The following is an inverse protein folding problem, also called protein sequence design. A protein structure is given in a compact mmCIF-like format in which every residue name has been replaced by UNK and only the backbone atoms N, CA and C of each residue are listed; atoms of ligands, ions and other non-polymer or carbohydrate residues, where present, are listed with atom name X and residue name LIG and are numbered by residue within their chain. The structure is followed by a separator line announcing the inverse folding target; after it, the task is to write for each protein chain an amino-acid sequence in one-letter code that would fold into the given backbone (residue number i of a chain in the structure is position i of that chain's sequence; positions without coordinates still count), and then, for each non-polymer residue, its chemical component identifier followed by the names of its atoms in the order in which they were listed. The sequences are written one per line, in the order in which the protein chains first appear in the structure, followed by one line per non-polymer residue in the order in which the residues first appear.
data_IF_081970719820
#
_entry.id   IF_081970719820
#
_cell.length_a   1.000
_cell.length_b   1.000
_cell.length_c   1.000
_cell.angle_alpha   90.00
_cell.angle_beta   90.00
_cell.angle_gamma   90.00
#
_symmetry.space_group_name_H-M   'P 1'
#
loop_
_entity.id
_entity.type
_entity.pdbx_description
1 polymer ?
#
# COMPACT_ATOMS: atom_id res chain seq x y z
N UNK A 1 -23.92 27.11 -18.94
CA UNK A 1 -22.56 26.86 -17.83
C UNK A 1 -22.66 25.74 -17.67
N UNK A 2 -21.10 25.35 -18.10
CA UNK A 2 -20.52 23.80 -18.00
C UNK A 2 -20.36 23.72 -16.32
N UNK A 3 -20.96 22.64 -15.56
CA UNK A 3 -20.21 22.33 -14.42
C UNK A 3 -19.04 21.62 -15.01
N UNK A 4 -17.95 22.13 -14.98
CA UNK A 4 -16.52 21.44 -14.64
C UNK A 4 -16.62 20.38 -13.99
N UNK A 5 -15.76 19.20 -13.94
CA UNK A 5 -15.70 17.70 -12.92
C UNK A 5 -14.70 18.51 -12.31
N UNK A 6 -14.91 18.77 -11.24
CA UNK A 6 -13.90 19.13 -10.38
C UNK A 6 -13.23 17.27 -10.62
N UNK A 7 -12.33 17.02 -11.15
CA UNK A 7 -11.15 16.01 -10.72
C UNK A 7 -10.63 16.69 -9.05
N UNK A 8 -11.69 15.68 -8.15
CA UNK A 8 -11.34 15.47 -6.87
C UNK A 8 -9.81 14.53 -6.85
N UNK A 9 -8.53 15.57 -6.80
CA UNK A 9 -7.28 15.15 -6.86
C UNK A 9 -7.33 14.41 -5.05
N UNK A 10 -7.53 13.75 -5.39
CA UNK A 10 -6.90 12.71 -3.88
C UNK A 10 -5.76 13.34 -3.24
N UNK A 11 -5.71 13.35 -1.93
CA UNK A 11 -4.77 13.59 -0.91
C UNK A 11 -3.28 13.24 -1.61
N UNK A 12 -3.10 12.20 -1.77
CA UNK A 12 -1.90 11.25 -2.37
C UNK A 12 -1.12 11.97 -3.83
N UNK A 13 -2.35 12.19 -4.43
CA UNK A 13 -2.17 12.78 -6.00
C UNK A 13 -1.39 14.66 -5.45
N UNK A 14 -2.02 14.79 -4.60
CA UNK A 14 -1.97 16.33 -4.23
C UNK A 14 -0.40 16.65 -3.78
N UNK A 15 0.20 15.24 -2.75
CA UNK A 15 1.31 14.90 -2.29
C UNK A 15 2.49 15.11 -3.27
N UNK A 16 2.31 14.16 -4.18
CA UNK A 16 3.06 13.80 -5.56
C UNK A 16 3.08 14.86 -6.08
N UNK A 17 1.88 15.98 -6.38
CA UNK A 17 2.56 16.68 -7.22
C UNK A 17 3.74 18.27 -5.93
N UNK A 18 3.24 18.31 -5.14
CA UNK A 18 3.93 19.28 -4.33
C UNK A 18 5.13 18.41 -3.94
N UNK A 19 5.34 17.17 -4.16
CA UNK A 19 6.50 16.78 -3.97
C UNK A 19 7.52 16.90 -5.64
N UNK A 20 7.09 16.82 -6.78
CA UNK A 20 7.40 17.62 -7.93
C UNK A 20 8.55 19.04 -7.70
N UNK A 21 7.58 20.25 -6.72
CA UNK A 21 7.93 20.95 -6.44
C UNK A 21 9.16 21.34 -5.37
N UNK A 22 8.99 20.55 -4.10
CA UNK A 22 10.18 19.83 -3.69
C UNK A 22 11.22 19.80 -4.03
N UNK A 23 11.46 18.97 -5.33
CA UNK A 23 12.28 17.81 -5.39
C UNK A 23 12.64 19.09 -7.02
N UNK A 24 12.38 20.17 -7.58
CA UNK A 24 12.61 21.04 -8.64
C UNK A 24 13.78 22.11 -7.51
N UNK A 25 13.90 22.15 -6.51
CA UNK A 25 15.10 23.07 -5.27
C UNK A 25 16.07 22.22 -5.46
N UNK A 26 17.15 22.74 -6.05
CA UNK A 26 18.51 21.71 -6.25
C UNK A 26 19.47 21.99 -4.66
N UNK A 27 18.62 22.93 -3.64
CA UNK A 27 19.46 23.11 -2.40
C UNK A 27 18.91 22.00 -1.39
N UNK A 28 17.21 21.80 -1.75
CA UNK A 28 16.83 20.51 -0.94
C UNK A 28 17.30 19.44 -1.36
N UNK A 29 17.96 18.64 -2.34
CA UNK A 29 18.73 17.89 -2.82
C UNK A 29 20.28 17.64 -2.23
N UNK A 30 20.70 19.13 -2.29
CA UNK A 30 22.19 19.15 -1.62
C UNK A 30 22.35 19.21 0.03
N UNK A 31 21.15 19.41 0.41
CA UNK A 31 20.81 19.62 2.43
C UNK A 31 20.41 18.63 2.58
N UNK A 32 19.64 17.05 1.75
CA UNK A 32 19.42 16.01 2.47
C UNK A 32 20.67 15.14 2.35
N UNK A 33 21.25 15.59 1.00
CA UNK A 33 22.69 14.75 0.70
C UNK A 33 23.98 14.95 2.73
N UNK A 34 23.96 15.85 2.89
CA UNK A 34 24.90 16.27 3.76
C UNK A 34 23.96 15.45 5.09
N UNK A 35 22.84 15.80 5.53
CA UNK A 35 22.26 14.89 6.66
C UNK A 35 22.79 13.34 6.00
N UNK A 36 22.20 12.59 5.48
CA UNK A 36 22.46 11.39 4.73
C UNK A 36 24.21 10.86 5.35
N UNK A 37 25.17 11.79 4.60
CA UNK A 37 26.12 11.91 4.87
C UNK A 37 26.80 11.54 6.46
N UNK A 38 26.45 12.57 7.23
CA UNK A 38 26.39 12.90 8.64
C UNK A 38 25.72 11.69 9.29
N UNK A 39 25.06 11.10 8.79
CA UNK A 39 24.12 9.75 9.06
C UNK A 39 24.84 7.97 9.04
N UNK A 40 26.49 8.46 7.84
CA UNK A 40 26.90 7.47 7.56
C UNK A 40 26.60 6.69 6.61
N UNK A 41 25.28 7.05 5.66
CA UNK A 41 25.23 6.40 4.65
C UNK A 41 25.99 6.77 3.10
N UNK A 42 26.14 5.40 2.72
CA UNK A 42 27.30 5.72 1.74
C UNK A 42 26.60 5.17 0.56
N UNK A 43 26.65 6.05 -0.61
CA UNK A 43 26.19 5.75 -1.87
C UNK A 43 27.23 6.69 -3.01
N UNK A 44 27.21 5.24 -4.00
CA UNK A 44 27.99 5.73 -4.97
C UNK A 44 28.02 7.07 -5.57
N UNK A 45 29.66 7.61 -6.24
CA UNK A 45 30.14 8.78 -6.48
C UNK A 45 29.12 9.66 -7.54
N UNK A 46 28.33 8.76 -8.23
CA UNK A 46 27.47 9.34 -9.20
C UNK A 46 25.97 9.35 -8.38
N UNK A 47 25.76 9.43 -7.57
CA UNK A 47 24.80 9.41 -7.34
C UNK A 47 23.17 10.94 -7.48
N UNK A 48 22.24 10.45 -8.04
CA UNK A 48 21.37 11.41 -8.52
C UNK A 48 21.73 12.40 -7.91
N UNK A 49 21.87 13.75 -8.49
CA UNK A 49 21.58 15.06 -8.29
C UNK A 49 20.09 15.67 -7.68
N UNK A 50 19.08 15.33 -8.22
CA UNK A 50 17.69 15.67 -7.99
C UNK A 50 17.00 14.69 -6.99
N UNK A 51 16.38 15.47 -5.53
CA UNK A 51 15.96 14.80 -4.66
C UNK A 51 15.09 13.51 -4.93
N UNK A 52 14.27 13.28 -6.14
CA UNK A 52 13.83 12.14 -6.59
C UNK A 52 14.37 10.81 -6.84
N UNK A 53 15.50 11.15 -7.65
CA UNK A 53 16.45 10.05 -8.07
C UNK A 53 17.12 9.56 -6.52
N UNK A 54 17.40 10.31 -5.98
CA UNK A 54 18.29 10.18 -4.25
C UNK A 54 17.09 9.60 -3.88
N UNK A 55 16.07 9.85 -3.48
CA UNK A 55 14.79 8.78 -2.86
C UNK A 55 14.94 7.59 -3.47
N UNK A 56 14.74 7.36 -5.07
CA UNK A 56 14.53 6.34 -5.47
C UNK A 56 15.96 5.09 -5.00
N UNK A 57 17.21 5.46 -5.26
CA UNK A 57 18.43 5.31 -5.17
C UNK A 57 18.18 4.35 -3.71
N UNK A 58 17.62 5.68 -2.43
CA UNK A 58 17.89 4.85 -0.95
C UNK A 58 16.50 3.45 -0.92
N UNK A 59 15.77 3.78 -1.80
CA UNK A 59 14.63 2.91 -1.90
C UNK A 59 15.52 1.68 -2.25
N UNK A 60 15.82 1.51 -3.36
CA UNK A 60 16.36 0.64 -4.34
C UNK A 60 17.26 -0.22 -3.24
N UNK A 61 18.26 0.84 -2.88
CA UNK A 61 19.21 0.21 -1.64
C UNK A 61 18.75 -0.59 -0.76
N UNK A 62 17.67 -0.01 -0.46
CA UNK A 62 17.06 -0.21 0.96
C UNK A 62 16.27 -1.87 0.61
N UNK A 63 15.71 -2.21 -0.70
CA UNK A 63 15.75 -3.56 -1.03
C UNK A 63 16.78 -4.76 -0.83
N UNK A 64 17.84 -3.93 -1.76
CA UNK A 64 18.89 -4.67 -1.50
C UNK A 64 19.75 -4.99 -0.51
N UNK A 65 19.96 -4.21 0.38
CA UNK A 65 20.78 -4.12 1.78
C UNK A 65 19.86 -4.11 2.81
N UNK A 66 18.60 -4.42 2.99
CA UNK A 66 17.65 -4.56 3.83
C UNK A 66 17.25 -3.26 5.07
N UNK A 67 16.49 -3.65 6.30
CA UNK A 67 16.27 -2.87 6.94
C UNK A 67 17.17 -2.16 7.89
N UNK A 68 18.16 -2.60 8.19
CA UNK A 68 19.70 -2.17 8.54
C UNK A 68 19.99 -0.67 7.97
N UNK A 69 19.97 -0.96 6.47
CA UNK A 69 20.64 0.50 5.61
C UNK A 69 19.63 1.06 6.03
N UNK A 70 18.51 0.59 5.85
CA UNK A 70 16.87 1.71 6.09
C UNK A 70 16.83 2.61 7.10
N UNK A 71 17.18 2.02 8.07
CA UNK A 71 17.37 2.56 9.73
C UNK A 71 18.42 3.33 10.04
N UNK A 72 19.32 3.11 9.04
CA UNK A 72 20.38 4.25 8.99
C UNK A 72 20.06 5.38 8.49
N UNK A 73 19.49 5.62 6.76
CA UNK A 73 19.12 6.96 6.31
C UNK A 73 18.03 7.42 6.98
N UNK A 74 16.47 6.59 7.62
CA UNK A 74 15.58 6.95 7.91
C UNK A 74 15.62 7.40 9.59
N UNK A 75 16.87 7.09 10.17
CA UNK A 75 16.79 7.32 11.70
C UNK A 75 17.20 8.97 11.57
N UNK A 76 18.73 8.94 10.47
CA UNK A 76 19.13 10.43 9.82
C UNK A 76 18.06 11.13 10.00
N UNK A 77 17.43 11.02 9.07
CA UNK A 77 16.32 12.28 8.47
C UNK A 77 14.91 12.48 9.76
N UNK A 78 15.29 11.04 10.24
CA UNK A 78 14.28 11.50 11.93
C UNK A 78 14.88 12.28 12.12
N UNK A 79 15.79 12.40 12.86
CA UNK A 79 16.86 13.25 13.75
C UNK A 79 16.25 14.80 13.27
N UNK A 80 16.52 14.86 12.28
CA UNK A 80 16.15 16.17 11.28
C UNK A 80 14.77 16.70 11.65
N UNK A 81 13.65 15.85 11.68
CA UNK A 81 12.41 16.20 11.39
C UNK A 81 11.47 16.17 12.72
N UNK A 82 12.11 15.76 13.37
CA UNK A 82 11.65 16.26 15.03
C UNK A 82 12.19 17.76 15.14
N UNK A 83 12.78 18.24 14.53
CA UNK A 83 13.61 20.16 15.13
C UNK A 83 11.80 20.88 14.87
N UNK A 84 12.77 22.24 14.52
CA UNK A 84 11.73 23.12 14.05
C UNK A 84 12.63 23.87 12.75
N UNK A 85 11.64 24.34 11.76
CA UNK A 85 11.85 25.14 10.77
C UNK A 85 11.78 24.59 9.46
N UNK A 86 12.35 25.18 8.33
CA UNK A 86 12.09 24.56 7.18
C UNK A 86 13.16 22.85 7.30
N UNK A 87 13.85 23.02 7.35
CA UNK A 87 15.04 21.80 6.95
C UNK A 87 14.39 20.69 8.22
N UNK A 88 13.63 20.73 9.03
CA UNK A 88 12.60 19.92 9.83
C UNK A 88 11.52 19.41 9.19
N UNK A 89 10.67 20.61 8.52
CA UNK A 89 9.95 20.25 7.00
C UNK A 89 10.31 19.43 5.63
N UNK A 90 11.55 19.88 5.76
CA UNK A 90 12.07 19.05 4.40
C UNK A 90 12.56 17.55 4.87
N UNK A 91 13.09 17.30 5.79
CA UNK A 91 13.33 15.86 6.64
C UNK A 91 12.11 15.18 6.52
N UNK A 92 11.15 15.68 7.18
CA UNK A 92 10.10 15.23 7.70
C UNK A 92 9.19 15.02 6.21
N UNK A 93 9.16 15.67 5.29
CA UNK A 93 8.61 15.68 3.68
C UNK A 93 9.11 14.13 2.65
N UNK A 94 10.83 14.03 2.84
CA UNK A 94 11.25 13.07 2.62
C UNK A 94 10.80 11.81 2.69
N UNK A 95 11.07 11.60 4.38
CA UNK A 95 10.47 10.46 5.16
C UNK A 95 8.75 10.05 4.98
N UNK A 96 7.97 11.04 4.93
CA UNK A 96 6.67 10.94 4.38
C UNK A 96 6.73 10.48 3.06
N UNK A 97 7.59 10.95 2.01
CA UNK A 97 7.49 10.40 0.72
C UNK A 97 7.93 9.05 0.44
N UNK A 98 8.90 8.94 0.87
CA UNK A 98 9.45 7.55 1.43
C UNK A 98 8.09 6.36 1.91
N UNK A 99 7.56 6.97 2.72
CA UNK A 99 6.66 5.82 3.27
C UNK A 99 5.24 6.28 2.80
N UNK A 100 4.96 6.57 1.78
CA UNK A 100 3.44 6.83 1.08
C UNK A 100 3.28 5.70 0.17
N UNK A 101 4.05 4.43 -0.06
CA UNK A 101 3.24 3.49 -0.13
C UNK A 101 2.73 2.39 0.80
N UNK A 102 3.48 2.37 2.05
CA UNK A 102 2.35 2.24 3.20
C UNK A 102 1.31 3.02 3.30
N UNK A 103 1.07 4.28 3.61
CA UNK A 103 -0.21 4.88 3.73
C UNK A 103 -0.70 4.89 2.51
N UNK A 104 -0.63 4.57 1.39
CA UNK A 104 -1.70 4.14 0.32
C UNK A 104 -2.01 2.72 0.86
N UNK A 105 -1.43 1.85 1.07
CA UNK A 105 -2.19 0.37 1.78
C UNK A 105 -3.08 0.49 2.77
N UNK A 106 -2.24 1.37 3.58
CA UNK A 106 -3.16 1.40 5.27
C UNK A 106 -4.31 2.38 4.68
N UNK A 107 -4.92 3.09 4.49
CA UNK A 107 -5.83 3.83 3.27
C UNK A 107 -6.53 2.40 2.82
N UNK A 108 -6.73 1.98 2.08
CA UNK A 108 -7.17 0.86 1.30
C UNK A 108 -7.48 -0.05 2.26
N UNK A 109 -7.11 -0.54 3.18
CA UNK A 109 -7.04 -1.33 4.41
C UNK A 109 -8.30 -0.79 5.48
N UNK A 110 -8.44 0.65 5.33
CA UNK A 110 -8.96 1.52 6.60
C UNK A 110 -10.60 1.39 6.08
N UNK A 111 -10.50 1.93 4.66
CA UNK A 111 -11.87 2.24 3.63
C UNK A 111 -12.88 1.40 4.24
N UNK A 112 -13.84 2.12 4.93
CA UNK A 112 -14.97 0.55 4.82
C UNK A 112 -15.90 1.16 3.57
N UNK A 113 -17.17 0.78 3.35
CA UNK A 113 -18.21 0.24 2.45
C UNK A 113 -18.77 1.46 2.25
N UNK A 114 -19.11 3.14 3.44
CA UNK A 114 -19.92 3.76 3.97
C UNK A 114 -18.94 4.85 3.39
N UNK A 115 -17.50 4.87 3.55
CA UNK A 115 -16.75 6.15 4.01
C UNK A 115 -15.77 6.31 2.48
N UNK A 116 -15.33 7.44 2.14
CA UNK A 116 -14.88 8.10 0.61
C UNK A 116 -13.82 8.39 0.90
N UNK A 117 -12.66 7.07 0.12
CA UNK A 117 -11.51 6.81 0.10
C UNK A 117 -10.20 8.02 0.47
N UNK A 118 -10.72 9.13 0.13
CA UNK A 118 -9.86 10.54 0.37
C UNK A 118 -9.85 10.99 1.60
N UNK A 119 -11.09 11.01 2.27
CA UNK A 119 -11.16 11.77 3.39
C UNK A 119 -10.79 10.35 4.78
N UNK A 120 -10.20 9.13 4.52
CA UNK A 120 -9.58 8.55 5.42
C UNK A 120 -8.31 8.32 4.74
N UNK A 121 -7.99 8.54 3.35
CA UNK A 121 -6.62 8.92 3.17
C UNK A 121 -6.16 10.53 3.79
N UNK A 122 -6.76 11.41 4.07
CA UNK A 122 -6.11 12.36 4.91
C UNK A 122 -5.88 12.12 6.22
N UNK A 123 -6.88 11.44 6.60
CA UNK A 123 -6.43 10.95 8.22
C UNK A 123 -5.28 10.07 7.96
N UNK A 124 -5.07 9.53 7.28
CA UNK A 124 -3.71 8.84 7.03
C UNK A 124 -2.58 9.63 6.74
N UNK A 125 -2.85 10.12 5.84
CA UNK A 125 -1.67 11.23 5.50
C UNK A 125 -1.27 12.44 6.99
N UNK A 126 -2.35 12.60 7.31
CA UNK A 126 -2.17 13.38 9.00
C UNK A 126 -1.52 12.68 10.02
N UNK A 127 -1.65 11.32 9.78
CA UNK A 127 -1.09 10.50 11.35
C UNK A 127 0.07 9.86 11.01
N UNK A 128 0.33 9.93 9.73
CA UNK A 128 1.75 9.72 9.33
C UNK A 128 2.97 11.24 9.48
N UNK A 129 2.12 12.29 9.17
CA UNK A 129 2.89 13.18 9.55
C UNK A 129 3.28 13.27 11.11
N UNK A 130 2.39 13.12 11.75
CA UNK A 130 2.31 12.78 13.13
C UNK A 130 3.40 11.75 13.70
N UNK A 131 3.18 10.83 13.14
CA UNK A 131 4.02 9.76 13.49
C UNK A 131 5.61 9.81 13.40
N UNK A 132 5.70 10.71 12.05
CA UNK A 132 7.22 11.24 12.11
C UNK A 132 7.70 12.44 13.10
N UNK A 133 7.11 13.49 12.47
CA UNK A 133 7.50 14.45 14.09
C UNK A 133 7.54 13.91 15.31
N UNK A 134 7.39 12.94 15.71
CA UNK A 134 6.87 12.43 17.19
C UNK A 134 7.61 11.15 17.37
N UNK A 135 8.51 10.62 16.27
CA UNK A 135 9.35 9.77 16.11
C UNK A 135 10.90 9.93 17.18
N UNK A 136 10.69 8.81 18.17
CA UNK A 136 11.48 8.92 19.09
C UNK A 136 13.53 8.34 18.54
N UNK A 137 13.74 9.11 17.62
CA UNK A 137 14.66 7.86 16.94
C UNK A 137 15.92 8.13 17.62
N UNK A 138 16.50 8.65 18.72
CA UNK A 138 17.51 8.48 19.69
C UNK A 138 16.90 7.39 20.47
N UNK A 139 15.84 6.80 20.82
CA UNK A 139 15.38 5.54 21.41
C UNK A 139 15.09 4.11 20.47
N UNK A 140 15.03 4.11 19.13
CA UNK A 140 14.66 3.46 18.26
C UNK A 140 15.44 3.86 16.81
N UNK A 141 17.05 3.07 17.04
CA UNK A 141 17.64 3.21 15.91
C UNK A 141 17.06 1.85 15.21
N UNK A 142 16.69 0.90 15.49
CA UNK A 142 16.01 -0.05 14.58
C UNK A 142 15.00 -0.45 14.23
N UNK A 143 14.78 -0.83 12.84
CA UNK A 143 13.40 -1.07 12.46
C UNK A 143 12.62 0.26 12.45
N UNK A 144 13.12 1.06 11.98
CA UNK A 144 12.56 2.51 11.90
C UNK A 144 11.35 2.95 11.18
N UNK A 145 11.33 2.00 10.26
CA UNK A 145 10.24 1.92 8.79
C UNK A 145 8.88 0.68 9.55
N UNK A 146 9.35 -0.70 10.27
CA UNK A 146 7.94 -1.10 11.07
C UNK A 146 7.46 0.07 12.46
N UNK A 147 8.33 0.06 13.06
CA UNK A 147 8.17 1.40 14.34
C UNK A 147 7.02 2.82 13.73
N UNK A 148 7.44 3.30 12.47
CA UNK A 148 6.68 4.50 11.73
C UNK A 148 5.74 4.03 11.13
N UNK A 149 5.31 2.55 11.18
CA UNK A 149 4.09 2.07 10.30
C UNK A 149 3.58 1.89 11.52
N UNK A 150 3.42 1.53 12.56
CA UNK A 150 3.19 1.08 14.08
C UNK A 150 2.23 2.38 14.57
N UNK A 151 3.48 3.10 14.54
CA UNK A 151 2.75 4.65 15.06
C UNK A 151 1.69 4.89 14.59
N UNK A 152 1.87 5.21 12.93
CA UNK A 152 1.00 6.07 12.20
C UNK A 152 -0.56 5.04 12.26
N UNK A 153 -0.50 3.55 12.35
CA UNK A 153 -1.45 2.80 12.50
C UNK A 153 -2.22 3.13 14.20
N UNK A 154 -1.87 3.40 15.04
CA UNK A 154 -2.14 4.15 16.16
C UNK A 154 -2.90 5.36 15.88
N UNK A 155 -1.89 6.16 15.44
CA UNK A 155 -3.04 7.50 15.21
C UNK A 155 -3.75 6.96 14.15
N UNK A 156 -3.94 6.47 13.35
CA UNK A 156 -5.56 6.29 12.31
C UNK A 156 -6.29 5.38 13.56
N UNK A 157 -5.81 4.63 13.67
CA UNK A 157 -7.32 3.47 14.24
C UNK A 157 -8.21 4.71 15.42
N UNK A 158 -7.22 5.60 16.12
CA UNK A 158 -7.42 6.49 16.92
C UNK A 158 -8.69 7.61 16.27
N UNK A 159 -8.05 7.97 15.26
CA UNK A 159 -8.51 8.91 14.73
C UNK A 159 -9.69 8.79 13.93
N UNK A 160 -9.71 7.52 12.60
CA UNK A 160 -10.40 6.96 12.28
C UNK A 160 -12.03 6.42 13.39
N UNK A 161 -11.46 5.84 14.35
CA UNK A 161 -12.72 5.63 15.56
C UNK A 161 -13.04 7.18 15.80
N UNK A 162 -12.37 8.06 15.93
CA UNK A 162 -13.12 9.84 16.80
C UNK A 162 -14.19 10.18 15.18
N UNK A 163 -13.63 10.17 14.42
CA UNK A 163 -14.05 10.90 13.56
C UNK A 163 -15.24 9.93 12.84
N UNK A 164 -15.18 8.55 12.64
CA UNK A 164 -16.08 7.67 11.81
C UNK A 164 -16.54 6.66 12.42
N UNK A 165 -16.70 6.91 13.79
CA UNK A 165 -17.40 6.14 14.52
C UNK A 165 -18.49 6.39 14.42
N UNK A 166 -19.41 5.10 13.75
CA UNK A 166 -21.07 4.97 13.86
C UNK A 166 -21.34 5.09 15.31
N UNK A 167 -22.31 5.88 16.11
CA UNK A 167 -22.85 5.95 17.10
C UNK A 167 -23.10 3.86 17.84
N UNK A 168 -22.33 3.51 18.56
CA UNK A 168 -22.31 2.29 18.72
C UNK A 168 -21.92 0.92 17.87
N UNK A 169 -20.59 0.29 17.85
CA UNK A 169 -20.34 -0.58 18.10
C UNK A 169 -19.31 -1.18 18.33
N UNK A 170 -19.42 -2.01 20.23
CA UNK A 170 -18.33 -2.05 20.88
C UNK A 170 -17.38 -3.15 20.54
N UNK A 171 -15.84 -3.34 20.76
CA UNK A 171 -15.27 -3.73 20.31
C UNK A 171 -15.84 -5.23 21.12
N UNK A 172 -15.59 -6.11 20.22
CA UNK A 172 -15.48 -7.91 20.90
C UNK A 172 -13.94 -8.24 21.28
N UNK A 173 -14.41 -7.55 23.14
CA UNK A 173 -13.06 -8.19 23.40
C UNK A 173 -12.49 -9.64 23.36
N UNK A 174 -13.34 -10.67 23.23
CA UNK A 174 -12.63 -12.13 22.52
C UNK A 174 -12.28 -12.74 21.70
N UNK A 175 -12.08 -11.73 20.80
CA UNK A 175 -11.43 -11.97 19.88
C UNK A 175 -9.65 -10.86 19.84
N UNK A 176 -10.26 -10.14 20.55
CA UNK A 176 -8.94 -9.53 20.91
C UNK A 176 -8.21 -10.41 22.09
N UNK A 177 -8.62 -11.11 22.33
CA UNK A 177 -7.80 -12.04 23.42
C UNK A 177 -7.25 -13.14 22.71
N UNK A 178 -7.21 -13.70 21.81
CA UNK A 178 -6.91 -14.42 20.85
C UNK A 178 -5.33 -14.05 19.67
N UNK A 179 -5.10 -12.92 19.95
CA UNK A 179 -3.77 -12.34 19.37
C UNK A 179 -2.33 -12.76 20.03
N UNK A 180 -1.74 -13.21 19.75
CA UNK A 180 -0.04 -13.42 20.34
C UNK A 180 0.93 -12.44 20.14
N UNK A 181 1.44 -12.10 20.74
CA UNK A 181 2.39 -10.94 20.86
C UNK A 181 3.47 -10.84 19.66
N UNK A 182 3.82 -12.33 18.81
CA UNK A 182 4.59 -12.71 17.55
C UNK A 182 3.86 -12.45 16.35
N UNK A 183 2.80 -12.28 16.12
CA UNK A 183 1.83 -12.34 15.09
C UNK A 183 1.26 -10.79 15.06
N UNK A 184 1.84 -10.01 14.00
CA UNK A 184 1.17 -9.03 13.23
C UNK A 184 -0.62 -9.38 13.34
N UNK A 185 -1.45 -8.58 13.89
CA UNK A 185 -2.37 -9.11 13.81
C UNK A 185 -3.68 -8.98 12.27
N UNK A 186 -2.71 -7.42 11.93
CA UNK A 186 -3.43 -7.34 10.58
C UNK A 186 -3.14 -7.90 9.23
N UNK A 187 -2.12 -8.52 9.59
CA UNK A 187 -1.62 -9.43 8.43
C UNK A 187 -2.26 -11.01 8.22
N UNK A 188 -2.49 -11.16 9.79
CA UNK A 188 -3.25 -12.66 9.98
C UNK A 188 -4.77 -12.47 9.62
N UNK A 189 -5.22 -11.80 9.74
CA UNK A 189 -6.94 -11.06 9.79
C UNK A 189 -7.22 -11.18 8.38
N UNK A 190 -5.79 -10.56 7.53
CA UNK A 190 -5.82 -9.72 6.47
C UNK A 190 -5.39 -11.37 5.73
N UNK A 191 -5.03 -12.55 5.88
CA UNK A 191 -4.69 -14.03 5.33
C UNK A 191 -6.00 -14.68 5.48
N UNK A 192 -6.77 -14.46 6.93
CA UNK A 192 -8.14 -14.99 7.11
C UNK A 192 -8.60 -14.73 6.35
N UNK A 193 -9.21 -13.31 6.15
CA UNK A 193 -10.49 -12.38 5.34
C UNK A 193 -9.70 -13.10 3.89
N UNK A 194 -8.65 -13.16 3.14
CA UNK A 194 -8.53 -13.45 2.01
C UNK A 194 -8.83 -15.14 1.52
N UNK A 195 -8.55 -15.78 2.83
CA UNK A 195 -9.10 -17.21 2.59
C UNK A 195 -10.34 -17.46 2.43
N UNK A 196 -11.36 -16.67 3.38
CA UNK A 196 -12.85 -16.65 3.51
C UNK A 196 -13.03 -16.28 1.98
N UNK A 197 -12.65 -14.68 1.55
CA UNK A 197 -12.94 -14.43 0.63
C UNK A 197 -12.82 -15.43 -0.69
N UNK A 198 -11.86 -16.08 -0.76
CA UNK A 198 -11.09 -17.01 -2.09
C UNK A 198 -12.23 -18.25 -1.85
N UNK A 199 -12.77 -19.13 -0.48
CA UNK A 199 -13.30 -20.32 -0.29
C UNK A 199 -15.15 -19.27 -1.14
N UNK A 200 -15.19 -18.39 -0.52
CA UNK A 200 -16.65 -17.46 -0.80
C UNK A 200 -16.56 -17.68 -2.37
N UNK A 201 -15.40 -17.42 -3.00
CA UNK A 201 -15.91 -17.31 -4.42
C UNK A 201 -15.21 -18.22 -4.94
N UNK A 202 -14.72 -19.14 -4.40
CA UNK A 202 -14.34 -21.05 -4.74
C UNK A 202 -12.92 -21.48 -5.27
N UNK A 203 -12.13 -20.64 -4.66
CA UNK A 203 -10.98 -20.43 -4.10
C UNK A 203 -10.22 -21.37 -3.50
N UNK A 204 -9.93 -22.71 -3.17
CA UNK A 204 -10.13 -23.71 -1.98
C UNK A 204 -8.38 -24.16 -1.67
N UNK A 205 -7.37 -23.47 -2.65
CA UNK A 205 -5.77 -24.28 -2.48
C UNK A 205 -4.52 -22.95 -2.64
N UNK A 206 -3.97 -23.12 -1.64
CA UNK A 206 -2.50 -22.40 -1.66
C UNK A 206 -2.92 -20.87 -2.01
N UNK A 207 -2.34 -20.22 -0.95
CA UNK A 207 -2.20 -18.62 -1.31
C UNK A 207 -0.88 -17.78 -1.01
N UNK A 208 0.39 -18.23 -2.26
CA UNK A 208 1.53 -17.97 -1.84
C UNK A 208 2.05 -17.07 -2.80
N UNK A 209 2.63 -16.47 -3.06
CA UNK A 209 3.42 -15.46 -3.29
C UNK A 209 2.35 -14.78 -4.68
N UNK A 210 2.89 -15.02 -5.62
CA UNK A 210 2.26 -14.44 -7.43
C UNK A 210 0.52 -14.98 -7.25
N UNK A 211 0.69 -15.80 -6.97
CA UNK A 211 -1.47 -16.76 -6.76
C UNK A 211 -1.78 -15.97 -5.56
N UNK A 212 -1.53 -15.62 -4.63
CA UNK A 212 -2.15 -14.46 -3.36
C UNK A 212 -2.13 -13.48 -4.40
N UNK A 213 -1.33 -12.39 -5.31
CA UNK A 213 -1.93 -11.24 -5.49
C UNK A 213 -2.66 -11.50 -7.23
N UNK A 214 -2.62 -12.39 -7.77
CA UNK A 214 -3.75 -12.91 -8.22
C UNK A 214 -5.07 -13.23 -7.90
N UNK A 215 -5.23 -13.97 -6.82
CA UNK A 215 -6.37 -13.86 -6.03
C UNK A 215 -7.19 -12.87 -5.25
N UNK A 216 -6.34 -11.78 -4.92
CA UNK A 216 -6.43 -10.65 -4.40
C UNK A 216 -6.99 -9.65 -5.30
N UNK A 217 -6.50 -9.80 -6.50
CA UNK A 217 -7.30 -8.61 -7.62
C UNK A 217 -8.96 -9.88 -8.19
N UNK A 218 -8.65 -11.03 -8.07
CA UNK A 218 -9.99 -11.42 -8.76
C UNK A 218 -11.28 -11.19 -7.62
N UNK A 219 -10.89 -11.58 -6.85
CA UNK A 219 -12.20 -11.14 -5.22
C UNK A 219 -11.98 -10.01 -5.42
N UNK A 220 -11.20 -8.93 -5.56
CA UNK A 220 -11.79 -7.14 -5.67
C UNK A 220 -12.59 -7.26 -6.81
N UNK A 221 -12.31 -7.65 -8.23
CA UNK A 221 -13.30 -7.62 -9.77
C UNK A 221 -14.88 -8.44 -9.20
N UNK A 222 -14.60 -9.39 -8.28
CA UNK A 222 -15.85 -9.45 -8.10
C UNK A 222 -16.38 -8.91 -7.11
N UNK A 223 -15.79 -8.22 -6.06
CA UNK A 223 -16.75 -7.15 -5.29
C UNK A 223 -17.04 -6.22 -6.05
N UNK A 224 -16.22 -5.48 -6.75
CA UNK A 224 -16.98 -4.65 -7.71
C UNK A 224 -17.62 -4.77 -8.89
N UNK A 225 -18.06 -6.25 -8.93
CA UNK A 225 -18.92 -6.71 -9.90
C UNK A 225 -17.92 -6.63 -11.44
N UNK A 226 -17.33 -6.06 -11.78
CA UNK A 226 -16.37 -6.02 -13.09
C UNK A 226 -16.53 -7.73 -13.41
N UNK A 227 -15.80 -8.58 -12.82
CA UNK A 227 -16.08 -9.77 -13.23
C UNK A 227 -17.22 -10.78 -12.85
N UNK A 228 -17.89 -11.69 -13.41
CA UNK A 228 -18.67 -12.94 -13.06
C UNK A 228 -17.97 -13.66 -12.33
N UNK A 229 -18.27 -14.69 -11.49
CA UNK A 229 -17.89 -15.80 -10.72
C UNK A 229 -17.58 -16.85 -11.76
N UNK A 230 -18.20 -17.16 -12.44
CA UNK A 230 -17.43 -17.43 -13.71
C UNK A 230 -16.57 -17.28 -14.74
N UNK A 231 -16.46 -15.81 -14.80
CA UNK A 231 -15.00 -15.56 -15.28
C UNK A 231 -13.84 -15.31 -14.50
N UNK A 232 -14.12 -15.56 -13.33
CA UNK A 232 -12.84 -15.18 -12.51
C UNK A 232 -12.41 -16.83 -11.93
N UNK A 233 -13.64 -17.76 -12.23
CA UNK A 233 -12.80 -19.31 -11.91
C UNK A 233 -12.44 -19.50 -12.88
N UNK A 234 -13.18 -19.08 -14.53
CA UNK A 234 -11.74 -19.46 -15.77
C UNK A 234 -10.62 -18.53 -15.69
N UNK A 235 -10.36 -18.06 -15.15
CA UNK A 235 -8.94 -17.10 -14.88
C UNK A 235 -7.87 -17.81 -14.30
N UNK A 236 -8.46 -18.05 -12.83
CA UNK A 236 -8.22 -19.02 -11.71
C UNK A 236 -7.53 -20.37 -12.13
N UNK A 237 -8.56 -21.20 -13.10
CA UNK A 237 -8.35 -22.25 -13.33
C UNK A 237 -7.13 -22.41 -14.80
N UNK A 238 -6.88 -21.70 -15.48
CA UNK A 238 -5.85 -21.33 -16.43
C UNK A 238 -4.59 -21.36 -15.92
N UNK A 239 -4.65 -20.91 -14.65
CA UNK A 239 -3.31 -19.98 -14.05
C UNK A 239 -2.24 -21.23 -12.56
N UNK A 240 -3.70 -21.93 -12.34
CA UNK A 240 -3.39 -22.97 -11.26
C UNK A 240 -2.21 -23.86 -11.50
N UNK A 241 -1.58 -24.69 -11.05
CA UNK A 241 -0.50 -24.96 -11.16
C UNK A 241 -1.21 -26.81 -11.89
N UNK A 242 -0.83 -26.99 -12.42
CA UNK A 242 -1.65 -28.22 -13.10
C UNK A 242 -2.86 -28.22 -13.69
N UNK A 243 -2.77 -27.10 -13.80
CA UNK A 243 -4.39 -26.41 -14.70
C UNK A 243 -4.79 -27.39 -16.05
N UNK A 244 -5.76 -28.43 -15.84
CA UNK A 244 -6.30 -28.77 -16.75
C UNK A 244 -6.77 -27.87 -18.36
N UNK A 245 -5.54 -28.27 -19.52
CA UNK A 245 -5.48 -27.43 -20.63
C UNK A 245 -7.34 -27.58 -21.42
N UNK A 246 -7.05 -26.36 -21.84
CA UNK A 246 -8.44 -26.05 -22.66
C UNK A 246 -9.88 -26.35 -23.07
N UNK A 247 -9.08 -27.51 -23.81
CA UNK A 247 -9.74 -28.89 -24.19
C UNK A 247 -10.74 -29.64 -22.54
N UNK A 248 -10.38 -29.55 -21.96
CA UNK A 248 -10.66 -30.17 -20.52
C UNK A 248 -11.49 -29.31 -19.79
N UNK A 249 -11.09 -28.28 -19.94
CA UNK A 249 -11.94 -27.47 -19.41
C UNK A 249 -12.84 -27.50 -19.21
N UNK A 250 -12.86 -26.79 -20.98
CA UNK A 250 -14.11 -26.42 -21.53
C UNK A 250 -15.11 -27.62 -21.61
N UNK A 251 -15.03 -28.72 -21.64
CA UNK A 251 -16.07 -29.99 -21.39
C UNK A 251 -16.49 -29.83 -19.96
N UNK A 252 -15.59 -29.65 -18.84
CA UNK A 252 -16.27 -29.86 -17.75
C UNK A 252 -17.04 -28.76 -17.31
N UNK A 253 -17.09 -27.61 -18.33
CA UNK A 253 -18.36 -26.58 -17.85
C UNK A 253 -19.33 -27.12 -19.46
N UNK A 254 -18.83 -27.88 -20.19
CA UNK A 254 -19.98 -27.67 -20.98
C UNK A 254 -19.96 -27.22 -22.57
N UNK A 255 -18.99 -26.29 -22.36
CA UNK A 255 -18.09 -25.72 -23.30
C UNK A 255 -17.59 -26.18 -24.86
N UNK A 256 -17.61 -25.39 -25.60
CA UNK A 256 -16.27 -25.92 -27.04
C UNK A 256 -15.30 -24.75 -26.57
N UNK A 257 -14.16 -25.71 -26.69
CA UNK A 257 -12.82 -25.13 -26.15
C UNK A 257 -12.45 -23.58 -26.94
N UNK A 258 -13.44 -23.33 -27.85
CA UNK A 258 -13.07 -21.76 -28.53
C UNK A 258 -14.31 -21.23 -27.62
N UNK A 259 -15.08 -21.42 -27.44
CA UNK A 259 -16.32 -20.70 -26.70
C UNK A 259 -15.69 -20.00 -25.23
N UNK A 260 -14.83 -21.40 -24.78
CA UNK A 260 -14.18 -21.16 -23.40
C UNK A 260 -13.08 -20.03 -23.54
N UNK A 261 -12.48 -20.27 -24.63
CA UNK A 261 -10.98 -19.04 -24.53
C UNK A 261 -11.23 -17.71 -24.98
N UNK A 262 -12.78 -18.17 -25.64
CA UNK A 262 -13.14 -16.31 -25.92
C UNK A 262 -13.85 -15.91 -24.79
N UNK A 263 -14.24 -16.31 -23.85
CA UNK A 263 -14.74 -16.25 -22.48
C UNK A 263 -13.60 -15.74 -21.64
N UNK A 264 -12.63 -16.29 -21.35
CA UNK A 264 -11.28 -15.88 -20.91
C UNK A 264 -10.48 -14.85 -21.28
N UNK A 265 -10.43 -14.76 -22.64
CA UNK A 265 -10.26 -13.87 -23.28
C UNK A 265 -10.86 -12.34 -23.15
N UNK A 266 -12.07 -11.96 -22.71
CA UNK A 266 -12.69 -11.20 -22.71
C UNK A 266 -13.02 -10.87 -21.10
N UNK A 267 -13.13 -11.84 -20.37
CA UNK A 267 -12.40 -11.69 -18.78
C UNK A 267 -11.21 -11.09 -18.29
N UNK A 268 -10.22 -11.12 -19.24
CA UNK A 268 -8.88 -11.08 -19.00
C UNK A 268 -9.42 -9.23 -19.58
N UNK A 269 -9.59 -8.90 -20.90
CA UNK A 269 -10.05 -7.79 -21.59
C UNK A 269 -10.63 -6.99 -20.44
N UNK A 270 -11.55 -7.03 -19.62
CA UNK A 270 -12.75 -6.83 -18.87
C UNK A 270 -11.86 -6.43 -17.71
N UNK A 271 -11.06 -7.19 -17.03
CA UNK A 271 -9.37 -7.04 -16.22
C UNK A 271 -8.59 -5.90 -16.31
N UNK A 272 -8.24 -6.26 -17.51
CA UNK A 272 -7.18 -4.50 -18.26
C UNK A 272 -7.97 -3.53 -18.27
N UNK A 273 -9.44 -3.25 -19.08
CA UNK A 273 -9.85 -2.05 -18.76
C UNK A 273 -10.41 -1.58 -17.39
N UNK A 274 -10.19 -2.27 -16.27
CA UNK A 274 -10.28 -2.11 -14.75
C UNK A 274 -8.96 -1.60 -13.99
N UNK A 275 -8.14 -2.15 -15.10
CA UNK A 275 -6.39 -2.07 -14.18
C UNK A 275 -5.85 -0.81 -13.64
N UNK A 276 -6.50 0.42 -14.02
CA UNK A 276 -5.99 1.46 -14.08
C UNK A 276 -7.27 1.52 -12.57
N UNK A 277 -8.75 1.30 -12.16
CA UNK A 277 -8.97 1.34 -11.27
C UNK A 277 -8.69 0.27 -9.78
N UNK A 278 -7.91 -0.56 -10.26
CA UNK A 278 -7.15 -2.21 -9.64
C UNK A 278 -5.92 -0.93 -9.18
N UNK A 279 -5.15 -0.12 -9.64
CA UNK A 279 -3.99 0.37 -9.35
C UNK A 279 -4.34 1.51 -8.46
N UNK A 280 -5.51 2.17 -8.57
CA UNK A 280 -5.64 3.24 -8.26
C UNK A 280 -6.58 2.74 -6.74
N UNK A 281 -6.85 1.45 -6.49
CA UNK A 281 -7.80 0.68 -5.58
C UNK A 281 -6.92 -0.03 -4.83
N UNK A 282 -5.00 -0.49 -4.96
CA UNK A 282 -4.14 -1.14 -4.95
C UNK A 282 -3.05 -0.90 -4.45
#
# INVERSE_FOLDING_TARGET
MAVEPELSANVFTRLNTEWTWVCAQDRNAQQVRSWLIDAGVQYAAEAPRSLDGLLGLLQEQSVRDGHRFSDVWLGGLLQHATGNGDGAQLAARVVVQAMLPAAVRMTKRSVRANERPDEVGQVVVAALYQAVRLYPAARRPEQVARYLRLEMWHHVSRDLKREFAPSGTELDERLAGELTADCDPALQAEELWLERAAAEAGFDEGLEGARREMVELLVWALGRKVLSRSGAAAIADHYREGAPGDRAAARAVGMSPAAFRQKRCRAVAQLRAAAGEWVAAA
#
